data_IF_554877403080
#
_entry.id   IF_554877403080
#
_cell.length_a   1.000
_cell.length_b   1.000
_cell.length_c   1.000
_cell.angle_alpha   90.00
_cell.angle_beta   90.00
_cell.angle_gamma   90.00
#
_symmetry.space_group_name_H-M   'P 1'
#
loop_
_entity.id
_entity.type
_entity.pdbx_description
1 polymer ?
#
# COMPACT_ATOMS: atom_id res chain seq x y z
N UNK A 1 -3.37 -24.79 -23.14
CA UNK A 1 -3.35 -25.21 -21.47
C UNK A 1 -2.41 -24.86 -20.75
N UNK A 2 -2.40 -24.75 -19.73
CA UNK A 2 -1.13 -23.94 -18.54
C UNK A 2 -0.66 -25.44 -18.21
N UNK A 3 0.32 -25.13 -17.50
CA UNK A 3 0.79 -26.49 -16.71
C UNK A 3 1.70 -25.58 -15.63
N UNK A 4 1.60 -25.82 -14.18
CA UNK A 4 1.99 -25.02 -13.44
C UNK A 4 2.43 -25.96 -12.01
N UNK A 5 3.77 -26.45 -11.95
CA UNK A 5 4.45 -27.34 -10.75
C UNK A 5 4.85 -26.25 -9.55
N UNK A 6 4.00 -26.70 -8.21
CA UNK A 6 4.36 -25.66 -6.77
C UNK A 6 4.97 -27.16 -5.82
N UNK A 7 5.77 -26.19 -5.35
CA UNK A 7 6.38 -27.23 -3.71
C UNK A 7 5.18 -27.11 -2.79
N UNK A 8 4.68 -27.93 -2.17
CA UNK A 8 3.87 -27.82 -0.88
C UNK A 8 4.30 -28.78 -0.33
N UNK A 9 4.40 -27.54 0.98
CA UNK A 9 4.20 -28.51 2.73
C UNK A 9 3.56 -29.76 2.37
N UNK A 10 4.19 -31.29 3.22
CA UNK A 10 3.27 -32.12 3.08
C UNK A 10 2.26 -32.75 3.94
N UNK A 11 2.57 -31.82 5.05
CA UNK A 11 1.21 -31.58 5.51
C UNK A 11 -0.21 -31.32 4.90
N UNK A 12 0.04 -30.15 4.19
CA UNK A 12 -1.08 -29.64 2.95
C UNK A 12 -1.05 -30.45 1.99
N UNK A 13 0.02 -31.34 1.43
CA UNK A 13 -0.43 -32.62 0.23
C UNK A 13 -1.51 -33.15 1.11
N UNK A 14 -1.17 -33.99 2.38
CA UNK A 14 -1.51 -34.55 3.15
C UNK A 14 -2.97 -34.71 3.13
N UNK A 15 -3.38 -33.02 3.29
CA UNK A 15 -4.84 -32.55 3.35
C UNK A 15 -5.58 -32.75 2.30
N UNK A 16 -4.71 -32.37 1.53
CA UNK A 16 -5.51 -32.37 -0.31
C UNK A 16 -5.72 -33.85 -0.89
N UNK A 17 -4.97 -35.01 -0.18
CA UNK A 17 -4.77 -36.34 -0.48
C UNK A 17 -6.19 -37.21 0.01
N UNK A 18 -6.56 -36.38 1.54
CA UNK A 18 -7.93 -36.85 2.06
C UNK A 18 -9.14 -36.41 1.71
N UNK A 19 -8.95 -35.30 1.10
CA UNK A 19 -9.90 -34.49 0.00
C UNK A 19 -10.52 -35.00 -0.62
N UNK A 20 -9.05 -35.38 -1.86
CA UNK A 20 -9.40 -36.31 -2.83
C UNK A 20 -10.45 -37.68 -2.74
N UNK A 21 -9.81 -38.67 -1.51
CA UNK A 21 -10.30 -39.79 -0.97
C UNK A 21 -11.46 -39.60 -0.97
N UNK A 22 -11.88 -38.77 -0.23
CA UNK A 22 -13.09 -38.91 0.34
C UNK A 22 -14.28 -38.15 -0.32
N UNK A 23 -13.90 -37.44 -1.51
CA UNK A 23 -14.55 -36.74 -2.53
C UNK A 23 -14.79 -37.55 -3.51
N UNK A 24 -13.85 -38.26 -4.19
CA UNK A 24 -13.99 -39.27 -5.35
C UNK A 24 -13.34 -38.34 -6.63
N UNK A 25 -13.09 -36.85 -5.98
CA UNK A 25 -12.20 -36.01 -7.18
C UNK A 25 -10.45 -36.13 -6.98
N UNK A 26 -10.42 -35.40 -7.92
CA UNK A 26 -8.54 -35.37 -8.09
C UNK A 26 -8.17 -34.64 -7.53
N UNK A 27 -7.00 -34.73 -6.93
CA UNK A 27 -6.06 -33.60 -6.46
C UNK A 27 -5.87 -32.41 -7.07
N UNK A 28 -5.90 -32.16 -8.46
CA UNK A 28 -5.97 -31.21 -9.34
C UNK A 28 -6.98 -30.31 -9.00
N UNK A 29 -8.17 -30.74 -9.34
CA UNK A 29 -9.52 -30.05 -8.54
C UNK A 29 -9.04 -28.99 -7.41
N UNK A 30 -8.97 -30.08 -6.44
CA UNK A 30 -8.78 -29.03 -4.90
C UNK A 30 -7.76 -27.96 -5.07
N UNK A 31 -6.43 -28.44 -5.77
CA UNK A 31 -5.36 -27.28 -6.18
C UNK A 31 -6.08 -26.12 -6.97
N UNK A 32 -6.86 -26.55 -7.85
CA UNK A 32 -7.41 -25.49 -8.84
C UNK A 32 -8.75 -24.30 -8.14
N UNK A 33 -9.58 -25.48 -7.15
CA UNK A 33 -10.35 -24.17 -6.79
C UNK A 33 -9.55 -23.45 -5.44
N UNK A 34 -8.28 -23.92 -4.77
CA UNK A 34 -8.22 -22.99 -3.89
C UNK A 34 -6.95 -21.93 -4.58
N UNK A 35 -6.76 -22.04 -6.42
CA UNK A 35 -5.75 -20.80 -6.39
C UNK A 35 -6.67 -20.05 -7.16
N UNK A 36 -8.58 -20.94 -7.89
CA UNK A 36 -9.57 -19.84 -8.02
C UNK A 36 -9.80 -18.84 -7.10
N UNK A 37 -10.04 -19.26 -5.69
CA UNK A 37 -10.43 -18.10 -4.82
C UNK A 37 -9.10 -17.35 -4.65
N UNK A 38 -8.06 -18.00 -3.96
CA UNK A 38 -6.66 -17.09 -3.88
C UNK A 38 -6.83 -16.30 -4.42
N UNK A 39 -6.97 -16.28 -5.82
CA UNK A 39 -6.53 -15.00 -6.95
C UNK A 39 -7.57 -14.05 -6.60
N UNK A 40 -8.94 -14.31 -6.21
CA UNK A 40 -9.70 -13.56 -5.97
C UNK A 40 -9.51 -12.38 -4.70
N UNK A 41 -9.31 -13.00 -3.59
CA UNK A 41 -8.70 -12.65 -2.43
C UNK A 41 -7.81 -11.92 -2.44
N UNK A 42 -6.44 -12.17 -3.37
CA UNK A 42 -5.66 -11.40 -3.60
C UNK A 42 -5.92 -10.53 -4.42
N UNK A 43 -6.35 -10.02 -5.36
CA UNK A 43 -6.52 -9.49 -6.42
C UNK A 43 -7.77 -7.96 -5.65
N UNK A 44 -8.24 -8.45 -4.47
CA UNK A 44 -8.71 -7.24 -3.36
C UNK A 44 -7.93 -6.87 -2.74
N UNK A 45 -7.06 -7.50 -2.20
CA UNK A 45 -5.62 -7.35 -0.97
C UNK A 45 -5.05 -6.00 -2.17
N UNK A 46 -4.31 -6.25 -3.16
CA UNK A 46 -3.36 -5.40 -3.82
C UNK A 46 -4.27 -4.44 -3.99
N UNK A 47 -5.59 -4.29 -4.61
CA UNK A 47 -6.31 -3.40 -4.89
C UNK A 47 -6.39 -2.18 -3.89
N UNK A 48 -6.39 -2.70 -2.70
CA UNK A 48 -6.68 -2.21 -1.05
C UNK A 48 -4.95 -1.60 -0.79
N UNK A 49 -4.71 -1.91 -0.78
CA UNK A 49 -3.18 -1.73 -1.10
C UNK A 49 -2.37 -0.69 -1.95
N UNK A 50 -2.81 -0.65 -2.92
CA UNK A 50 -2.60 0.12 -4.26
C UNK A 50 -3.37 1.64 -4.02
N UNK A 51 -4.72 1.37 -3.81
CA UNK A 51 -6.00 3.02 -3.68
C UNK A 51 -5.01 3.10 -2.08
N UNK A 52 -4.28 3.14 -1.25
CA UNK A 52 -3.94 3.04 -0.02
C UNK A 52 -2.74 4.13 -0.56
N UNK A 53 -1.87 3.41 -1.32
CA UNK A 53 -0.62 3.64 -1.73
C UNK A 53 -0.57 5.26 -2.62
N UNK A 54 -1.95 5.45 -3.36
CA UNK A 54 -2.07 5.87 -4.27
C UNK A 54 -2.69 7.32 -3.38
N UNK A 55 -3.36 6.88 -2.24
CA UNK A 55 -3.91 8.24 -1.01
C UNK A 55 -2.67 9.06 -0.76
N UNK A 56 -1.60 8.13 -0.10
CA UNK A 56 -0.73 8.51 0.19
C UNK A 56 -0.03 9.22 -0.87
N UNK A 57 0.09 8.19 -1.87
CA UNK A 57 1.17 9.32 -3.05
C UNK A 57 0.88 10.44 -3.76
N UNK A 58 -0.69 10.64 -3.69
CA UNK A 58 -1.55 11.55 -4.09
C UNK A 58 -1.42 13.21 -2.75
N UNK A 59 -0.65 12.58 -1.77
CA UNK A 59 -0.39 13.60 -0.31
C UNK A 59 -1.81 14.16 -0.16
N UNK A 60 -3.11 13.07 0.07
CA UNK A 60 -4.61 13.24 1.03
C UNK A 60 -4.30 13.86 2.20
N UNK A 61 -4.35 15.55 2.05
CA UNK A 61 -4.34 15.82 3.53
C UNK A 61 -5.37 15.69 4.46
N UNK A 62 -6.65 14.94 3.75
CA UNK A 62 -7.70 14.77 3.97
C UNK A 62 -7.84 13.21 4.65
N UNK A 63 -6.85 12.65 5.49
CA UNK A 63 -7.00 11.50 6.29
C UNK A 63 -6.83 12.29 7.61
N UNK A 64 -7.95 12.77 8.06
CA UNK A 64 -9.11 12.97 8.91
C UNK A 64 -8.07 12.59 10.45
N UNK A 65 -7.28 13.20 10.51
CA UNK A 65 -5.83 12.47 12.23
C UNK A 65 -7.12 12.70 13.02
N UNK A 66 -7.60 12.09 13.91
CA UNK A 66 -8.41 11.96 14.99
C UNK A 66 -7.38 11.77 16.22
N UNK A 67 -7.36 12.43 17.33
CA UNK A 67 -6.71 12.23 18.68
C UNK A 67 -7.22 10.89 19.05
N UNK A 68 -6.34 10.18 20.00
CA UNK A 68 -6.95 9.09 20.55
C UNK A 68 -8.05 9.55 21.10
N UNK A 69 -8.03 10.69 22.39
CA UNK A 69 -9.58 10.84 22.99
C UNK A 69 -10.33 11.42 21.97
N UNK A 70 -10.51 11.56 20.62
CA UNK A 70 -11.77 11.95 20.16
C UNK A 70 -12.00 10.36 19.31
N UNK A 71 -11.04 9.80 19.20
CA UNK A 71 -11.88 8.35 19.10
C UNK A 71 -12.14 7.96 20.07
N UNK A 72 -11.77 7.52 21.01
CA UNK A 72 -12.38 7.01 22.35
C UNK A 72 -14.09 7.58 22.53
N UNK A 73 -13.97 9.10 22.64
CA UNK A 73 -15.03 9.31 22.74
C UNK A 73 -16.48 9.55 21.59
N UNK A 74 -15.90 9.40 20.57
CA UNK A 74 -16.85 8.51 19.25
C UNK A 74 -17.86 7.14 19.17
N UNK A 75 -16.73 6.52 20.31
CA UNK A 75 -17.10 4.75 20.43
C UNK A 75 -17.60 4.93 21.85
N UNK A 76 -17.33 5.74 22.48
CA UNK A 76 -17.90 5.54 23.95
C UNK A 76 -17.19 4.74 25.10
N UNK A 77 -15.92 4.86 24.70
CA UNK A 77 -14.61 4.21 25.74
C UNK A 77 -13.90 5.69 26.58
N UNK A 78 -13.57 5.12 27.36
CA UNK A 78 -12.30 6.19 28.33
C UNK A 78 -11.04 5.12 27.63
N UNK A 79 -9.41 6.08 27.89
CA UNK A 79 -8.47 5.65 27.91
C UNK A 79 -8.34 4.83 29.09
N UNK A 80 -8.94 4.77 30.31
CA UNK A 80 -9.07 3.72 31.26
C UNK A 80 -9.18 2.20 30.84
N UNK A 81 -10.34 2.18 29.99
CA UNK A 81 -11.15 0.54 29.48
C UNK A 81 -10.08 0.49 27.81
N UNK A 82 -9.69 1.02 27.92
CA UNK A 82 -8.50 0.28 26.47
C UNK A 82 -6.97 0.04 27.60
N UNK A 83 -6.54 0.24 28.91
CA UNK A 83 -5.69 -0.10 29.76
C UNK A 83 -4.85 0.96 29.83
N UNK A 84 -5.25 2.20 29.49
CA UNK A 84 -3.47 3.30 28.98
C UNK A 84 -3.76 4.23 29.85
N UNK A 85 -3.02 4.60 30.43
CA UNK A 85 -3.22 5.23 32.05
C UNK A 85 -3.25 6.42 31.16
N UNK A 86 -3.41 7.64 32.09
CA UNK A 86 -3.87 9.36 31.67
C UNK A 86 -2.44 9.60 32.27
N UNK A 87 -1.49 9.75 30.91
CA UNK A 87 -0.53 10.63 30.51
C UNK A 87 -0.34 12.39 31.33
N UNK A 88 -0.43 11.87 32.62
CA UNK A 88 -0.28 13.25 33.32
C UNK A 88 0.71 14.26 33.32
N UNK A 89 0.26 15.60 32.56
CA UNK A 89 0.72 16.79 32.88
C UNK A 89 0.13 17.41 31.83
N UNK A 90 0.11 19.02 31.79
CA UNK A 90 -0.54 19.82 30.17
C UNK A 90 0.66 19.84 29.55
N UNK A 91 0.12 19.37 28.31
CA UNK A 91 0.96 19.60 26.89
C UNK A 91 1.37 21.10 26.57
N UNK A 92 2.24 21.64 27.02
CA UNK A 92 2.77 22.75 26.83
C UNK A 92 2.71 23.33 25.81
N UNK A 93 1.65 23.87 25.36
CA UNK A 93 1.70 24.70 23.73
C UNK A 93 2.37 25.91 23.33
N UNK A 94 4.02 25.47 23.34
CA UNK A 94 4.86 26.24 22.54
C UNK A 94 4.63 25.83 21.40
N UNK A 95 4.47 26.80 20.54
CA UNK A 95 4.04 27.08 19.46
C UNK A 95 5.49 27.03 18.17
N UNK A 96 4.86 26.01 17.36
CA UNK A 96 6.41 25.69 17.20
C UNK A 96 6.49 26.84 15.69
N UNK A 97 7.25 27.23 16.27
CA UNK A 97 7.45 29.00 14.87
C UNK A 97 7.65 27.84 13.42
N UNK A 98 7.10 28.09 12.69
CA UNK A 98 7.19 28.20 11.15
C UNK A 98 8.25 29.06 10.56
N UNK A 99 9.73 28.64 10.91
CA UNK A 99 10.65 29.40 10.48
C UNK A 99 10.90 29.46 8.92
N UNK A 100 10.29 30.83 8.69
CA UNK A 100 10.08 31.28 7.07
C UNK A 100 11.71 31.21 6.67
N UNK A 101 11.97 30.47 5.66
CA UNK A 101 12.78 30.13 4.81
C UNK A 101 12.76 31.56 3.83
N UNK A 102 13.62 32.56 3.90
CA UNK A 102 13.33 33.65 3.59
C UNK A 102 14.08 33.66 2.07
N UNK A 103 13.21 33.85 0.72
CA UNK A 103 13.89 33.68 0.12
C UNK A 103 14.82 34.86 -0.98
N UNK A 104 16.06 34.39 -1.56
CA UNK A 104 17.02 35.79 -1.80
C UNK A 104 16.39 36.28 -3.33
N UNK A 105 16.36 36.65 -3.85
CA UNK A 105 16.23 37.62 -5.09
C UNK A 105 17.25 37.62 -5.94
N UNK A 106 16.62 37.62 -7.48
CA UNK A 106 17.57 37.14 -8.47
C UNK A 106 18.16 37.98 -9.16
N UNK A 107 19.61 37.20 -9.64
CA UNK A 107 20.84 37.96 -10.40
C UNK A 107 20.93 37.11 -10.97
N UNK A 108 21.22 36.82 -12.32
CA UNK A 108 20.91 37.99 -13.44
C UNK A 108 21.12 37.62 -14.96
N UNK A 109 20.94 38.50 -15.79
CA UNK A 109 20.36 37.95 -17.00
C UNK A 109 21.40 37.16 -17.96
N UNK A 110 20.94 35.94 -18.70
CA UNK A 110 21.82 35.69 -19.97
C UNK A 110 20.60 34.87 -20.77
N UNK A 111 20.90 34.77 -22.70
CA UNK A 111 20.11 34.57 -23.62
C UNK A 111 20.63 34.04 -24.87
N UNK A 112 20.97 33.12 -24.91
CA UNK A 112 21.30 32.26 -26.04
C UNK A 112 20.71 30.69 -26.79
N UNK A 113 19.85 30.90 -27.75
CA UNK A 113 19.84 30.14 -28.65
C UNK A 113 20.32 30.41 -30.35
N UNK A 114 20.46 29.84 -30.66
CA UNK A 114 20.07 28.78 -32.00
C UNK A 114 20.82 27.17 -31.80
N UNK A 115 20.21 26.37 -31.96
CA UNK A 115 19.75 25.78 -33.13
C UNK A 115 21.03 25.34 -34.15
N UNK A 116 21.29 24.08 -34.14
CA UNK A 116 22.07 23.14 -35.45
C UNK A 116 21.34 22.01 -35.83
N UNK A 117 21.58 22.08 -37.02
CA UNK A 117 20.33 21.18 -37.99
C UNK A 117 21.57 19.73 -37.63
N UNK A 118 21.34 18.52 -38.06
CA UNK A 118 22.21 17.69 -38.32
C UNK A 118 21.72 16.42 -37.28
N UNK A 119 21.57 14.81 -37.70
CA UNK A 119 21.98 14.43 -39.08
C UNK A 119 21.08 13.27 -39.81
N UNK A 120 20.80 13.01 -40.67
CA UNK A 120 19.77 11.85 -41.06
C UNK A 120 21.09 10.72 -40.93
N UNK A 121 20.39 9.83 -41.21
CA UNK A 121 20.93 8.42 -41.66
C UNK A 121 19.85 7.01 -42.13
N UNK A 122 19.56 6.54 -43.29
CA UNK A 122 19.50 5.70 -43.90
C UNK A 122 20.26 4.70 -43.54
N UNK A 123 19.93 3.39 -43.98
CA UNK A 123 19.12 2.22 -44.06
C UNK A 123 19.17 1.27 -43.34
N UNK A 124 18.65 0.08 -43.08
CA UNK A 124 18.11 -0.53 -44.45
C UNK A 124 17.27 -1.93 -43.86
N UNK A 125 16.04 -2.40 -44.09
CA UNK A 125 15.25 -3.17 -45.13
C UNK A 125 16.41 -3.73 -46.25
#
# INVERSE_FOLDING_TARGET
>A
MAMVTIRLPQELRDRIDKLSERSGRTKSYFIRQLVERGVEEFEEEIRELEAIRASIRAGKKDFKTYSMDEVLEHVGLTRMDIGMEPEGGPANTKARQVSSAKSPKKTGVAKAKPESKGAANRTKR
#
